data_IF_834826773146
#
_entry.id   IF_834826773146
#
_cell.length_a   1.000
_cell.length_b   1.000
_cell.length_c   1.000
_cell.angle_alpha   90.00
_cell.angle_beta   90.00
_cell.angle_gamma   90.00
#
_symmetry.space_group_name_H-M   'P 1'
#
loop_
_entity.id
_entity.type
_entity.pdbx_description
1 polymer ?
#
# COMPACT_ATOMS: atom_id res chain seq x y z
N UNK A 1 10.41 -7.71 12.36
CA UNK A 1 9.93 -7.42 10.95
C UNK A 1 9.51 -6.01 10.82
N UNK A 2 8.71 -5.34 11.46
CA UNK A 2 8.20 -4.12 11.51
C UNK A 2 6.67 -4.27 12.35
N UNK A 3 5.49 -3.95 11.71
CA UNK A 3 4.55 -4.24 12.35
C UNK A 3 3.13 -4.46 12.09
N UNK A 4 2.18 -5.03 12.50
CA UNK A 4 0.74 -4.77 11.29
C UNK A 4 0.01 -4.14 11.99
N UNK A 5 -1.19 -3.61 11.46
CA UNK A 5 -2.52 -2.44 11.55
C UNK A 5 -3.71 -2.83 10.87
N UNK A 6 -4.63 -2.63 11.32
CA UNK A 6 -5.98 -2.93 11.15
C UNK A 6 -6.85 -1.43 10.54
N UNK A 7 -7.43 -1.55 9.54
CA UNK A 7 -8.36 -0.28 9.03
C UNK A 7 -9.79 -1.38 9.55
N UNK A 8 -10.63 -0.79 10.04
CA UNK A 8 -11.89 -1.14 11.16
C UNK A 8 -12.30 -0.27 10.28
N UNK A 9 -14.01 -0.75 9.27
CA UNK A 9 -15.00 0.05 9.27
C UNK A 9 -16.14 -0.85 9.10
N UNK A 10 -17.44 0.44 9.65
CA UNK A 10 -18.57 -0.16 9.73
C UNK A 10 -19.06 -0.90 8.33
N UNK A 11 -19.62 -2.04 8.41
CA UNK A 11 -20.57 -2.17 7.72
C UNK A 11 -21.83 -1.51 7.06
N UNK A 12 -22.01 -0.88 5.99
CA UNK A 12 -22.55 -0.17 5.08
C UNK A 12 -24.46 -1.13 5.29
N UNK A 13 -24.06 -2.03 5.20
CA UNK A 13 -25.67 -2.98 5.15
C UNK A 13 -26.04 -3.16 6.42
N UNK A 14 -27.48 -3.70 6.64
CA UNK A 14 -28.67 -3.77 7.72
C UNK A 14 -27.89 -4.68 8.55
N UNK A 15 -26.79 -4.94 9.00
CA UNK A 15 -25.68 -5.83 10.18
C UNK A 15 -25.22 -4.57 10.91
N UNK A 16 -26.06 -4.28 11.69
CA UNK A 16 -25.54 -3.01 12.86
C UNK A 16 -24.63 -3.62 13.70
N UNK A 17 -23.97 -5.00 13.98
CA UNK A 17 -23.47 -5.56 14.35
C UNK A 17 -21.83 -6.07 14.15
N UNK A 18 -21.94 -5.51 12.90
CA UNK A 18 -20.22 -6.22 12.32
C UNK A 18 -19.41 -5.16 11.60
N UNK A 19 -18.72 -5.83 11.48
CA UNK A 19 -17.32 -4.81 10.99
C UNK A 19 -16.84 -5.61 10.11
N UNK A 20 -16.39 -4.72 9.25
CA UNK A 20 -15.18 -5.05 8.04
C UNK A 20 -13.89 -4.37 8.42
N UNK A 21 -13.06 -6.10 8.50
CA UNK A 21 -11.28 -5.44 8.95
C UNK A 21 -10.31 -6.06 7.79
N UNK A 22 -9.50 -5.22 7.81
CA UNK A 22 -8.09 -5.23 6.65
C UNK A 22 -7.18 -5.05 7.73
N UNK A 23 -6.10 -6.11 7.72
CA UNK A 23 -4.75 -5.80 8.14
C UNK A 23 -4.06 -5.61 7.29
N UNK A 24 -2.94 -4.84 7.58
CA UNK A 24 -1.95 -4.71 6.56
C UNK A 24 -0.51 -4.55 7.16
N UNK A 25 0.74 -5.46 6.71
CA UNK A 25 1.64 -5.54 7.43
C UNK A 25 3.02 -3.83 6.63
N UNK A 26 3.38 -3.57 7.96
CA UNK A 26 4.89 -2.91 7.60
C UNK A 26 5.83 -3.84 7.82
N UNK A 27 6.50 -4.05 6.70
CA UNK A 27 7.80 -5.54 6.78
C UNK A 27 8.95 -4.17 6.13
N UNK A 28 10.06 -4.26 7.63
CA UNK A 28 10.77 -3.12 7.32
C UNK A 28 11.77 -3.89 6.30
N UNK A 29 12.58 -2.85 5.48
CA UNK A 29 12.58 -0.93 5.74
C UNK A 29 11.73 -0.35 4.48
N UNK A 30 10.77 -1.46 3.78
CA UNK A 30 10.18 -0.60 2.68
C UNK A 30 9.00 -1.46 2.31
N UNK A 31 8.53 -2.53 2.78
CA UNK A 31 7.64 -3.06 2.40
C UNK A 31 6.23 -2.70 2.83
N UNK A 32 4.90 -3.33 2.39
CA UNK A 32 3.47 -3.45 2.58
C UNK A 32 3.18 -4.15 1.66
N UNK A 33 2.32 -5.33 3.10
CA UNK A 33 1.48 -6.75 2.45
C UNK A 33 0.12 -6.42 2.83
N UNK A 34 -0.51 -6.50 1.76
CA UNK A 34 -1.96 -6.27 1.82
C UNK A 34 -2.95 -7.56 1.57
N UNK A 35 -3.74 -7.15 1.90
CA UNK A 35 -5.12 -8.40 1.83
C UNK A 35 -5.29 -8.49 0.62
N UNK A 36 -5.97 -9.50 0.07
CA UNK A 36 -6.66 -9.98 -1.03
C UNK A 36 -7.64 -11.00 -0.42
N UNK A 37 -8.87 -10.84 -1.35
CA UNK A 37 -9.60 -11.92 -1.19
C UNK A 37 -9.47 -13.43 -1.87
N UNK A 38 -9.40 -14.57 -0.92
CA UNK A 38 -9.80 -15.44 -1.77
C UNK A 38 -7.79 -15.91 -2.32
N UNK A 39 -7.36 -15.95 -1.04
CA UNK A 39 -6.04 -16.50 -1.27
C UNK A 39 -4.95 -14.99 -1.96
N UNK A 40 -5.51 -14.48 -2.39
CA UNK A 40 -4.89 -13.64 -3.13
C UNK A 40 -4.43 -12.32 -2.18
N UNK A 41 -2.81 -12.03 -2.77
CA UNK A 41 -2.16 -11.30 -1.52
C UNK A 41 -1.62 -9.87 -2.71
N UNK A 42 -1.25 -8.69 -2.13
CA UNK A 42 -0.40 -8.09 -2.71
C UNK A 42 0.31 -7.36 -1.53
N UNK A 43 1.92 -7.02 -2.33
CA UNK A 43 3.43 -6.91 -1.97
C UNK A 43 3.81 -5.41 -2.62
N UNK A 44 3.35 -4.34 -1.90
CA UNK A 44 4.26 -2.81 -2.37
C UNK A 44 5.61 -3.06 -1.75
N UNK A 45 6.28 -2.36 -2.66
CA UNK A 45 8.09 -2.28 -2.44
C UNK A 45 8.40 -0.98 -2.66
N UNK A 46 8.14 -0.30 -1.75
CA UNK A 46 8.83 1.65 -2.13
C UNK A 46 10.15 1.63 -1.97
N UNK A 47 10.63 1.08 -2.59
CA UNK A 47 12.30 1.47 -2.78
C UNK A 47 12.96 2.59 -2.92
N UNK A 48 13.78 3.24 -1.97
CA UNK A 48 14.76 4.74 -2.62
C UNK A 48 15.67 4.35 -3.59
N UNK A 49 15.51 5.56 -4.25
CA UNK A 49 16.76 5.37 -5.28
C UNK A 49 17.55 6.07 -5.13
N UNK A 50 16.88 7.55 -4.35
CA UNK A 50 17.25 8.90 -4.35
C UNK A 50 16.86 9.83 -3.23
N UNK A 51 17.09 10.78 -2.84
CA UNK A 51 16.32 11.90 -1.90
C UNK A 51 14.79 12.13 -2.61
N UNK A 52 14.71 12.10 -3.78
CA UNK A 52 13.58 12.74 -4.31
C UNK A 52 12.75 11.57 -5.36
N UNK A 53 13.22 10.08 -5.66
CA UNK A 53 12.82 9.79 -6.28
C UNK A 53 12.61 7.85 -5.39
N UNK A 54 11.44 7.15 -5.74
CA UNK A 54 11.63 5.70 -5.48
C UNK A 54 10.90 4.68 -6.15
N UNK A 55 11.38 3.95 -6.18
CA UNK A 55 11.12 2.64 -7.42
C UNK A 55 9.75 2.30 -6.42
N UNK A 56 8.94 2.60 -7.46
CA UNK A 56 7.92 1.31 -6.51
C UNK A 56 7.28 -0.01 -7.42
N UNK A 57 7.22 -1.09 -6.80
CA UNK A 57 7.30 -2.77 -7.02
C UNK A 57 5.93 -3.02 -6.64
N UNK A 58 5.21 -3.39 -7.58
CA UNK A 58 3.85 -4.22 -7.19
C UNK A 58 3.92 -5.39 -7.43
N UNK A 59 3.65 -6.32 -6.53
CA UNK A 59 3.58 -7.65 -6.57
C UNK A 59 2.60 -8.44 -6.55
N UNK A 60 1.36 -8.88 -7.28
CA UNK A 60 0.24 -10.07 -7.39
C UNK A 60 0.77 -11.04 -6.79
N UNK A 61 0.50 -11.75 -6.04
CA UNK A 61 0.59 -13.32 -6.12
C UNK A 61 -1.04 -13.95 -5.42
N UNK A 62 -0.60 -15.01 -5.53
CA UNK A 62 -2.06 -16.12 -5.09
C UNK A 62 -1.14 -17.54 -4.57
N UNK A 63 -1.64 -17.55 -3.50
CA UNK A 63 -1.47 -18.46 -2.43
C UNK A 63 -1.61 -20.24 -2.78
N UNK A 64 -2.47 -20.44 -4.03
CA UNK A 64 -2.83 -21.34 -4.32
C UNK A 64 -2.88 -21.95 -5.79
N UNK A 65 -2.94 -20.89 -6.73
CA UNK A 65 -2.73 -21.14 -7.90
C UNK A 65 -1.50 -20.26 -8.67
N UNK A 66 -1.58 -20.47 -9.71
CA UNK A 66 -0.26 -19.89 -10.33
C UNK A 66 -1.47 -18.73 -10.93
N UNK A 67 -0.67 -17.08 -11.08
CA UNK A 67 -1.29 -16.33 -12.16
C UNK A 67 -1.57 -16.31 -13.61
N UNK A 68 -2.62 -16.16 -14.25
CA UNK A 68 -2.83 -16.37 -15.61
C UNK A 68 -2.96 -15.54 -16.22
N UNK A 69 -3.32 -15.47 -17.53
CA UNK A 69 -2.93 -14.07 -18.29
C UNK A 69 -4.25 -13.39 -18.35
N UNK A 70 -4.73 -13.87 -18.38
CA UNK A 70 -6.22 -13.36 -17.86
C UNK A 70 -6.50 -12.32 -16.59
N UNK A 71 -5.94 -12.86 -15.36
CA UNK A 71 -5.53 -12.04 -14.44
C UNK A 71 -4.74 -11.03 -14.47
N UNK A 72 -3.72 -11.35 -14.85
CA UNK A 72 -2.38 -10.27 -15.77
C UNK A 72 -3.50 -8.86 -16.30
N UNK A 73 -4.01 -9.07 -16.95
CA UNK A 73 -4.42 -8.14 -17.87
C UNK A 73 -5.78 -7.46 -16.91
N UNK A 74 -6.40 -8.41 -15.97
CA UNK A 74 -7.45 -7.47 -15.17
C UNK A 74 -6.59 -6.80 -14.24
N UNK A 75 -5.76 -7.17 -13.66
CA UNK A 75 -4.41 -6.25 -12.42
C UNK A 75 -4.14 -4.85 -13.42
N UNK A 76 -3.56 -4.76 -14.78
CA UNK A 76 -2.87 -4.46 -15.69
C UNK A 76 -3.82 -3.20 -15.70
N UNK A 77 -5.25 -3.62 -15.94
CA UNK A 77 -6.63 -2.88 -15.98
C UNK A 77 -6.74 -1.95 -15.10
N UNK A 78 -6.82 -2.61 -13.91
CA UNK A 78 -7.26 -2.17 -12.80
C UNK A 78 -6.27 -0.99 -12.12
N UNK A 79 -4.59 -1.41 -12.41
CA UNK A 79 -3.67 -0.49 -11.54
C UNK A 79 -3.86 0.69 -12.09
N UNK A 80 -3.78 1.00 -13.80
CA UNK A 80 -4.16 1.72 -14.81
C UNK A 80 -2.75 2.40 -15.42
N UNK A 81 -1.43 1.43 -14.73
CA UNK A 81 -0.40 1.43 -15.25
C UNK A 81 0.17 0.53 -16.40
N UNK A 82 -0.60 1.13 -17.38
CA UNK A 82 -0.10 0.00 -18.66
C UNK A 82 1.52 0.75 -19.69
N UNK A 83 2.14 -0.43 -19.71
CA UNK A 83 3.39 -0.59 -19.91
C UNK A 83 3.53 0.37 -21.37
N UNK A 84 4.14 1.23 -21.87
CA UNK A 84 4.22 2.25 -23.36
C UNK A 84 3.22 3.27 -23.05
N UNK A 85 2.29 2.89 -22.46
CA UNK A 85 1.23 4.36 -21.88
C UNK A 85 1.30 5.17 -21.49
N UNK A 86 1.12 4.50 -19.67
CA UNK A 86 1.40 5.11 -18.68
C UNK A 86 2.62 5.22 -17.91
N UNK A 87 3.35 4.11 -18.34
CA UNK A 87 4.64 3.85 -18.04
C UNK A 87 5.85 4.04 -19.18
N UNK A 88 6.54 5.28 -19.25
CA UNK A 88 8.46 4.54 -20.89
C UNK A 88 8.72 3.33 -20.26
N UNK A 89 9.81 3.08 -21.02
CA UNK A 89 10.64 1.96 -20.78
C UNK A 89 11.39 2.31 -19.55
N UNK A 90 11.92 3.63 -18.96
CA UNK A 90 12.55 3.99 -17.45
C UNK A 90 11.31 3.75 -16.13
N UNK A 91 10.78 3.04 -16.30
CA UNK A 91 9.39 3.19 -15.52
C UNK A 91 8.65 4.18 -14.72
N UNK A 92 8.85 5.34 -15.98
CA UNK A 92 8.78 6.42 -15.53
C UNK A 92 7.45 6.68 -16.02
N UNK A 93 6.21 7.91 -14.99
CA UNK A 93 5.24 7.84 -15.52
C UNK A 93 5.31 9.08 -16.69
N UNK A 94 4.09 8.94 -17.89
CA UNK A 94 4.05 9.62 -18.73
C UNK A 94 3.06 10.84 -18.28
N UNK A 95 2.25 10.53 -16.82
CA UNK A 95 1.43 11.90 -16.64
C UNK A 95 2.42 12.58 -15.54
N UNK A 96 2.65 13.71 -15.87
CA UNK A 96 3.18 14.87 -14.82
C UNK A 96 2.58 15.99 -14.90
N UNK A 97 3.18 16.61 -13.82
CA UNK A 97 2.50 18.26 -13.32
C UNK A 97 2.21 19.32 -14.84
N UNK A 98 3.40 18.77 -15.66
CA UNK A 98 3.68 19.80 -17.05
C UNK A 98 2.33 19.29 -17.61
N UNK A 99 1.85 18.39 -17.72
CA UNK A 99 0.39 17.84 -18.40
C UNK A 99 -0.74 17.43 -18.06
N UNK A 100 -0.78 18.29 -16.51
CA UNK A 100 -1.97 18.16 -15.54
C UNK A 100 -2.49 17.03 -15.29
N UNK A 101 -1.60 16.21 -15.33
CA UNK A 101 -1.66 14.58 -15.22
C UNK A 101 -2.16 13.53 -16.24
N UNK A 102 -2.65 14.15 -17.34
CA UNK A 102 -3.56 13.75 -18.49
C UNK A 102 -4.91 13.69 -17.76
N UNK A 103 -5.44 14.43 -16.58
CA UNK A 103 -7.10 14.12 -16.29
C UNK A 103 -7.76 14.54 -16.73
N UNK A 104 -8.85 13.91 -16.57
CA UNK A 104 -10.06 13.79 -17.82
C UNK A 104 -11.12 14.48 -17.04
N UNK A 105 -11.14 15.94 -16.82
CA UNK A 105 -12.27 16.55 -16.03
C UNK A 105 -13.59 16.57 -17.10
N UNK A 106 -13.48 16.51 -18.19
CA UNK A 106 -15.14 16.24 -18.56
C UNK A 106 -15.64 14.89 -18.32
N UNK A 107 -14.48 13.91 -18.19
CA UNK A 107 -15.25 12.79 -16.89
C UNK A 107 -15.69 13.24 -15.96
N UNK A 108 -14.96 13.77 -15.18
CA UNK A 108 -15.26 14.11 -13.98
C UNK A 108 -16.39 15.20 -13.80
N UNK A 109 -16.76 15.77 -14.99
CA UNK A 109 -17.92 17.41 -15.08
C UNK A 109 -19.16 16.05 -15.35
N UNK A 110 -19.13 15.31 -16.12
CA UNK A 110 -20.49 14.16 -15.73
C UNK A 110 -20.56 13.04 -14.95
N UNK A 111 -19.84 13.37 -14.39
CA UNK A 111 -19.63 12.15 -12.74
C UNK A 111 -19.22 10.63 -13.36
N UNK A 112 -18.55 10.38 -14.37
CA UNK A 112 -18.16 8.93 -15.01
C UNK A 112 -16.79 8.97 -14.18
N UNK A 113 -16.33 9.54 -13.70
CA UNK A 113 -15.30 9.51 -12.48
C UNK A 113 -14.91 10.60 -11.75
N UNK A 114 -14.52 9.92 -10.16
CA UNK A 114 -14.49 11.02 -9.28
C UNK A 114 -13.20 11.93 -9.38
N UNK A 115 -12.12 11.17 -10.10
CA UNK A 115 -10.28 11.77 -10.11
C UNK A 115 -10.16 12.42 -11.64
N UNK A 116 -11.03 11.85 -12.82
CA UNK A 116 -10.55 12.03 -14.09
C UNK A 116 -9.26 11.19 -14.61
N UNK A 117 -9.12 10.14 -13.50
CA UNK A 117 -7.62 9.29 -13.78
C UNK A 117 -8.56 7.90 -13.42
N UNK A 118 -7.31 7.37 -14.64
CA UNK A 118 -7.83 5.83 -15.18
C UNK A 118 -6.83 5.09 -13.78
N UNK A 119 -7.11 4.21 -13.08
CA UNK A 119 -6.63 3.23 -12.39
C UNK A 119 -6.12 3.94 -10.51
N UNK A 120 -6.37 2.88 -10.01
CA UNK A 120 -6.12 2.61 -8.24
C UNK A 120 -4.72 3.33 -8.21
N UNK A 121 -3.68 2.68 -8.81
CA UNK A 121 -2.24 3.63 -9.12
C UNK A 121 -1.82 4.67 -9.22
N UNK A 122 -2.70 4.84 -10.34
CA UNK A 122 -2.36 6.26 -11.12
C UNK A 122 -2.80 7.40 -10.02
N UNK A 123 -4.17 7.19 -9.49
CA UNK A 123 -4.81 8.12 -8.61
C UNK A 123 -3.46 8.18 -7.45
N UNK A 124 -2.86 7.22 -6.55
CA UNK A 124 -2.15 7.31 -5.63
C UNK A 124 -0.64 7.75 -6.22
N UNK A 125 -0.30 7.74 -7.05
CA UNK A 125 0.85 8.20 -7.87
C UNK A 125 1.04 9.82 -7.95
N UNK A 126 -0.09 9.93 -8.68
CA UNK A 126 -0.76 11.42 -8.79
C UNK A 126 -0.61 12.22 -7.75
N UNK A 127 -1.41 11.56 -6.47
CA UNK A 127 -1.21 12.44 -5.30
C UNK A 127 0.08 12.53 -4.75
N UNK A 128 0.75 11.46 -4.63
CA UNK A 128 2.03 11.43 -4.75
C UNK A 128 2.97 12.80 -5.11
N UNK A 129 2.72 12.35 -6.53
CA UNK A 129 4.13 12.78 -7.11
C UNK A 129 3.86 15.12 -7.16
N UNK A 130 2.24 15.08 -6.88
CA UNK A 130 1.65 16.39 -6.52
C UNK A 130 2.27 17.11 -5.45
N UNK A 131 2.79 16.78 -4.72
CA UNK A 131 3.30 17.35 -3.41
C UNK A 131 4.75 18.19 -3.56
N UNK A 132 5.29 17.37 -4.70
CA UNK A 132 6.53 17.95 -5.18
C UNK A 132 7.76 16.69 -4.70
N UNK A 133 8.98 17.30 -5.23
CA UNK A 133 9.72 16.22 -4.75
C UNK A 133 10.41 16.00 -3.69
N UNK A 134 10.63 16.54 -2.32
CA UNK A 134 10.28 16.61 -1.27
C UNK A 134 8.74 17.35 -0.65
N UNK A 135 8.52 16.67 0.19
CA UNK A 135 6.92 17.20 0.67
C UNK A 135 7.58 18.10 2.03
N UNK A 136 6.77 19.03 2.27
CA UNK A 136 7.07 19.98 3.15
C UNK A 136 6.11 19.41 4.59
N UNK A 137 7.17 18.69 5.66
CA UNK A 137 6.38 18.16 6.73
C UNK A 137 5.69 18.77 7.47
N UNK A 138 6.23 20.56 7.55
CA UNK A 138 5.88 21.39 8.30
C UNK A 138 4.25 21.53 8.08
N UNK A 139 3.51 21.37 7.30
CA UNK A 139 2.49 21.89 6.92
C UNK A 139 1.57 20.39 7.15
N UNK A 140 1.97 19.49 7.42
CA UNK A 140 1.34 17.64 7.74
C UNK A 140 0.52 18.11 8.88
N UNK A 141 -0.75 17.56 8.63
CA UNK A 141 -1.56 17.19 10.19
C UNK A 141 -1.89 15.92 10.07
N UNK A 142 -1.34 15.17 10.76
CA UNK A 142 -1.96 13.99 11.15
C UNK A 142 -2.80 13.54 12.00
N UNK A 143 -3.24 12.88 11.82
CA UNK A 143 -4.89 12.69 12.50
C UNK A 143 -4.79 11.10 13.85
N UNK A 144 -5.71 11.08 14.17
CA UNK A 144 -6.12 9.51 14.99
C UNK A 144 -5.64 8.08 13.70
N UNK A 145 -6.54 8.43 12.96
CA UNK A 145 -6.14 7.43 11.41
C UNK A 145 -4.69 7.28 11.36
N UNK A 146 -4.00 8.26 11.31
CA UNK A 146 -2.41 7.87 10.75
C UNK A 146 -1.58 7.74 11.56
N UNK A 147 -2.01 6.98 12.66
CA UNK A 147 -1.25 6.14 13.72
C UNK A 147 -0.42 5.07 13.11
N UNK A 148 -0.71 4.48 12.55
CA UNK A 148 0.29 3.47 11.82
C UNK A 148 1.52 4.33 10.80
N UNK A 149 1.27 5.82 10.04
CA UNK A 149 2.26 6.18 9.70
C UNK A 149 3.37 7.04 10.74
N UNK A 150 2.57 7.57 12.17
CA UNK A 150 3.64 8.00 12.80
C UNK A 150 4.60 6.52 13.43
N UNK A 151 3.75 5.63 13.44
CA UNK A 151 4.57 4.08 13.68
C UNK A 151 5.59 3.99 12.97
N UNK A 152 5.42 3.89 11.83
CA UNK A 152 6.48 3.59 10.94
C UNK A 152 7.52 4.68 10.60
N UNK A 153 7.24 5.85 10.87
CA UNK A 153 8.26 7.06 10.75
C UNK A 153 9.03 7.05 11.96
N UNK A 154 8.73 6.83 13.01
CA UNK A 154 9.35 6.87 14.38
C UNK A 154 10.61 5.46 14.12
N UNK A 155 9.81 4.13 13.48
CA UNK A 155 10.74 3.25 13.84
C UNK A 155 11.65 3.26 12.46
N UNK A 156 11.37 3.64 11.59
CA UNK A 156 13.09 4.24 10.83
C UNK A 156 13.83 4.92 10.92
N UNK A 157 13.27 6.13 11.86
CA UNK A 157 13.80 6.85 12.60
C UNK A 157 15.12 6.51 13.28
N UNK A 158 14.08 5.65 14.17
CA UNK A 158 15.04 5.19 15.18
C UNK A 158 16.42 3.86 14.29
N UNK A 159 15.85 3.02 13.91
CA UNK A 159 16.52 2.06 12.74
C UNK A 159 17.91 2.86 12.17
N UNK A 160 17.30 4.02 11.41
CA UNK A 160 18.63 5.01 11.22
C UNK A 160 19.79 5.91 11.88
N UNK A 161 18.94 6.12 13.13
CA UNK A 161 19.86 6.94 13.83
C UNK A 161 20.78 5.64 15.00
N UNK A 162 19.65 4.39 14.99
CA UNK A 162 20.83 2.86 15.37
C UNK A 162 21.83 3.13 14.72
N UNK A 163 21.79 2.86 13.46
CA UNK A 163 23.00 2.49 11.90
C UNK A 163 23.71 3.65 12.39
N UNK A 164 23.67 5.21 12.36
CA UNK A 164 24.72 5.90 12.27
C UNK A 164 25.41 5.95 13.51
N UNK A 165 24.86 5.55 14.58
CA UNK A 165 25.86 5.87 16.25
C UNK A 165 26.24 4.80 15.91
N UNK A 166 26.03 3.38 16.12
CA UNK A 166 26.60 2.24 16.66
C UNK A 166 26.64 0.92 15.50
N UNK A 167 26.24 1.14 14.45
CA UNK A 167 26.52 0.30 13.54
C UNK A 167 24.87 -0.66 13.29
N UNK A 168 24.33 -0.40 14.24
CA UNK A 168 23.56 -1.64 14.65
C UNK A 168 22.57 -1.75 13.32
N UNK A 169 22.41 -3.05 12.74
CA UNK A 169 21.68 -3.54 11.49
C UNK A 169 20.20 -3.17 11.37
N UNK A 170 19.47 -2.42 10.20
CA UNK A 170 18.51 -2.26 10.66
C UNK A 170 17.70 -3.33 10.47
N UNK A 171 16.14 -3.02 11.00
CA UNK A 171 15.33 -4.07 11.04
C UNK A 171 14.84 -4.37 9.93
N UNK A 172 14.38 -6.05 10.10
CA UNK A 172 14.25 -7.01 9.05
C UNK A 172 15.20 -7.64 8.06
N UNK A 173 16.49 -7.10 8.88
CA UNK A 173 17.70 -7.94 8.67
C UNK A 173 18.07 -9.65 9.69
N UNK A 174 16.76 -9.45 10.95
CA UNK A 174 17.34 -10.45 11.70
C UNK A 174 16.43 -11.76 10.69
N UNK A 175 17.73 -12.80 10.99
CA UNK A 175 17.38 -14.37 10.46
C UNK A 175 16.31 -14.79 11.14
N UNK A 176 15.75 -14.69 12.41
CA UNK A 176 14.39 -15.03 12.77
C UNK A 176 13.74 -14.87 12.81
N UNK A 177 13.07 -14.11 11.57
CA UNK A 177 11.59 -13.66 11.15
C UNK A 177 11.38 -15.00 10.37
N UNK A 178 9.69 -14.99 10.34
CA UNK A 178 9.41 -16.37 9.58
C UNK A 178 8.33 -14.99 8.21
N UNK A 179 9.49 -14.99 7.36
CA UNK A 179 8.47 -14.29 6.48
C UNK A 179 7.49 -14.59 5.62
N UNK A 180 8.33 -16.16 5.51
CA UNK A 180 7.18 -16.88 4.86
C UNK A 180 5.96 -17.09 5.52
N UNK A 181 5.43 -16.57 6.62
CA UNK A 181 4.31 -16.65 7.74
C UNK A 181 3.88 -15.67 7.79
N UNK A 182 4.18 -14.44 7.41
CA UNK A 182 3.57 -12.95 7.28
C UNK A 182 2.68 -12.94 6.17
N UNK A 183 1.18 -12.67 6.99
CA UNK A 183 0.25 -12.78 5.60
C UNK A 183 -1.21 -11.25 6.35
N UNK A 184 -1.13 -10.31 5.33
CA UNK A 184 -2.54 -9.71 5.54
C UNK A 184 -3.54 -10.35 5.42
N UNK A 185 -4.79 -10.03 6.21
CA UNK A 185 -5.72 -10.56 6.31
C UNK A 185 -7.37 -9.85 5.75
N UNK A 186 -8.24 -10.30 5.44
CA UNK A 186 -9.53 -9.69 5.48
C UNK A 186 -10.59 -10.46 6.30
N UNK A 187 -11.72 -9.82 6.86
CA UNK A 187 -12.58 -10.13 7.43
C UNK A 187 -13.47 -9.48 7.73
N UNK A 188 -15.04 -10.22 7.73
CA UNK A 188 -16.04 -9.24 8.33
C UNK A 188 -16.19 -10.01 9.84
N UNK A 189 -16.47 -9.55 11.13
CA UNK A 189 -16.35 -10.03 12.22
C UNK A 189 -17.56 -9.12 12.62
N UNK A 190 -17.76 -10.08 13.61
CA UNK A 190 -19.20 -9.73 15.19
C UNK A 190 -18.25 -8.34 15.76
N UNK A 191 -19.05 -7.35 16.40
CA UNK A 191 -18.47 -6.17 17.46
C UNK A 191 -17.44 -7.22 18.70
N UNK A 192 -17.97 -8.51 19.01
CA UNK A 192 -17.87 -8.75 20.19
C UNK A 192 -15.90 -9.63 19.57
N UNK A 193 -15.88 -9.57 18.55
CA UNK A 193 -14.35 -10.10 17.83
C UNK A 193 -13.34 -8.92 17.66
N UNK A 194 -12.16 -9.13 18.09
CA UNK A 194 -11.40 -8.55 17.77
C UNK A 194 -10.42 -8.39 16.74
N UNK A 195 -9.56 -7.52 16.37
CA UNK A 195 -9.41 -7.58 14.95
C UNK A 195 -7.95 -8.59 14.93
N UNK A 196 -7.38 -8.75 16.45
CA UNK A 196 -6.00 -9.42 16.45
C UNK A 196 -6.70 -11.00 16.80
N UNK A 197 -8.16 -11.53 16.27
CA UNK A 197 -8.39 -12.45 16.38
C UNK A 197 -8.26 -13.14 14.46
N UNK A 198 -8.77 -11.84 14.19
CA UNK A 198 -8.67 -12.26 12.46
C UNK A 198 -7.08 -12.76 11.85
N UNK A 199 -6.23 -12.05 12.72
CA UNK A 199 -4.50 -12.70 12.49
C UNK A 199 -4.22 -13.91 13.17
N UNK A 200 -5.47 -14.61 13.88
CA UNK A 200 -5.24 -15.84 14.25
C UNK A 200 -5.51 -16.80 13.36
N UNK A 201 -6.49 -16.64 12.79
CA UNK A 201 -7.51 -17.50 11.47
C UNK A 201 -6.39 -17.87 10.60
N UNK A 202 -5.47 -17.31 10.52
CA UNK A 202 -4.48 -17.45 8.65
C UNK A 202 -3.13 -18.25 9.22
N UNK A 203 -3.18 -18.50 10.94
CA UNK A 203 -2.20 -19.68 11.68
C UNK A 203 -2.27 -20.85 11.32
N UNK A 204 -1.34 -21.77 10.97
CA UNK A 204 -1.57 -23.17 10.30
C UNK A 204 -1.35 -23.23 11.86
#
# INVERSE_FOLDING_TARGET
YGFRYAAIRRTIAEEEDKSYIRTTLFVAPFYGLFAGQKNWGALQAFVPIDDENTMLYFVRYNLKQPVDDKERERQIAWSGLIPGIDIDDNFRMTRNRENDWLQDRAAMEDGKSASGLRGVQVEDAVIQESMGPIFDRSTEHLGTTDIAVVRMRRLMLQAVRGFMKDGKPPLGLNEQIPYERLRAEEAIISQNTTWQDVCKLGQP
#
